data_IF_668145916062
#
_entry.id   IF_668145916062
#
_cell.length_a   1.000
_cell.length_b   1.000
_cell.length_c   1.000
_cell.angle_alpha   90.00
_cell.angle_beta   90.00
_cell.angle_gamma   90.00
#
_symmetry.space_group_name_H-M   'P 1'
#
loop_
_entity.id
_entity.type
_entity.pdbx_description
1 polymer ?
#
# COMPACT_ATOMS: atom_id res chain seq x y z
N UNK A 1 -4.08 14.56 -10.88
CA UNK A 1 -5.63 14.35 -11.46
C UNK A 1 -5.58 13.42 -11.94
N UNK A 2 -4.34 12.70 -13.32
CA UNK A 2 -4.44 10.90 -13.96
C UNK A 2 -4.45 10.45 -12.83
N UNK A 3 -3.77 10.20 -11.49
CA UNK A 3 -3.56 9.45 -10.40
C UNK A 3 -4.96 9.15 -9.75
N UNK A 4 -5.70 9.61 -9.62
CA UNK A 4 -6.60 9.11 -8.66
C UNK A 4 -7.72 8.54 -10.01
N UNK A 5 -7.80 9.05 -10.98
CA UNK A 5 -8.91 7.76 -11.97
C UNK A 5 -7.99 6.59 -12.17
N UNK A 6 -7.07 6.54 -12.58
CA UNK A 6 -5.69 5.09 -12.37
C UNK A 6 -6.59 3.99 -11.35
N UNK A 7 -6.25 4.84 -9.99
CA UNK A 7 -6.33 4.40 -8.91
C UNK A 7 -7.98 3.87 -8.94
N UNK A 8 -9.03 4.66 -9.49
CA UNK A 8 -10.50 4.76 -9.34
C UNK A 8 -10.98 3.08 -10.49
N UNK A 9 -9.93 2.96 -11.43
CA UNK A 9 -10.33 1.71 -12.04
C UNK A 9 -9.73 0.45 -11.64
N UNK A 10 -8.73 0.50 -10.70
CA UNK A 10 -8.66 -1.28 -10.27
C UNK A 10 -9.55 -1.59 -8.96
N UNK A 11 -10.31 -2.61 -9.32
CA UNK A 11 -10.85 -3.43 -8.17
C UNK A 11 -10.44 -3.54 -6.76
N UNK A 12 -11.32 -2.79 -6.29
CA UNK A 12 -10.85 -2.63 -4.52
C UNK A 12 -10.54 -3.94 -4.01
N UNK A 13 -9.87 -4.17 -3.25
CA UNK A 13 -9.22 -5.49 -2.73
C UNK A 13 -10.10 -6.20 -1.82
N UNK A 14 -10.46 -7.61 -2.20
CA UNK A 14 -11.36 -8.49 -1.48
C UNK A 14 -10.69 -9.90 -1.37
N UNK A 15 -11.40 -10.79 -0.34
CA UNK A 15 -10.56 -11.55 -0.43
C UNK A 15 -10.49 -12.71 -1.68
N UNK A 16 -10.99 -12.24 -3.16
CA UNK A 16 -10.99 -12.85 -4.18
C UNK A 16 -9.72 -12.59 -4.62
N UNK A 17 -9.68 -11.35 -5.07
CA UNK A 17 -8.76 -10.56 -6.17
C UNK A 17 -7.40 -10.31 -5.25
N UNK A 18 -6.96 -10.62 -4.39
CA UNK A 18 -5.60 -10.45 -4.04
C UNK A 18 -4.30 -10.45 -4.90
N UNK A 19 -4.40 -11.48 -5.71
CA UNK A 19 -3.46 -11.58 -6.86
C UNK A 19 -3.35 -10.79 -7.96
N UNK A 20 -4.63 -10.07 -8.49
CA UNK A 20 -4.61 -9.34 -9.43
C UNK A 20 -4.46 -8.14 -8.69
N UNK A 21 -4.95 -7.90 -7.67
CA UNK A 21 -5.06 -6.40 -6.78
C UNK A 21 -3.48 -6.14 -6.68
N UNK A 22 -2.97 -6.94 -5.48
CA UNK A 22 -1.34 -7.40 -5.86
C UNK A 22 -0.55 -6.72 -7.04
N UNK A 23 -0.64 -7.27 -8.42
CA UNK A 23 -0.01 -7.07 -9.66
C UNK A 23 -0.28 -5.79 -10.17
N UNK A 24 -1.86 -4.70 -9.65
CA UNK A 24 -1.94 -3.79 -9.95
C UNK A 24 -1.53 -2.14 -9.31
N UNK A 25 -1.45 -2.95 -8.14
CA UNK A 25 -0.92 -1.57 -7.00
C UNK A 25 0.40 -1.55 -7.25
N UNK A 26 0.84 -2.89 -6.77
CA UNK A 26 2.54 -2.89 -7.16
C UNK A 26 3.36 -2.28 -7.75
N UNK A 27 2.46 -2.39 -9.33
CA UNK A 27 2.78 -1.39 -10.83
C UNK A 27 2.52 -0.02 -10.69
N UNK A 28 1.61 0.43 -10.17
CA UNK A 28 1.21 1.74 -10.08
C UNK A 28 2.06 2.05 -8.98
N UNK A 29 2.24 1.86 -7.83
CA UNK A 29 3.16 2.41 -6.77
C UNK A 29 4.46 2.24 -7.69
N UNK A 30 5.00 0.79 -8.27
CA UNK A 30 6.44 1.49 -8.89
C UNK A 30 6.55 2.17 -10.15
N UNK A 31 5.30 2.86 -10.57
CA UNK A 31 5.26 3.84 -11.69
C UNK A 31 5.45 5.24 -10.82
N UNK A 32 5.00 5.50 -9.62
CA UNK A 32 5.25 6.57 -8.39
C UNK A 32 5.76 6.55 -8.29
N UNK A 33 7.30 5.86 -7.66
CA UNK A 33 8.39 5.82 -7.23
C UNK A 33 8.05 5.81 -5.31
N UNK A 34 6.82 5.05 -5.34
CA UNK A 34 6.05 5.07 -3.98
C UNK A 34 6.34 3.19 -3.65
N UNK A 35 6.88 2.67 -4.39
CA UNK A 35 6.97 1.07 -4.10
C UNK A 35 8.27 0.91 -2.45
N UNK A 36 9.52 1.36 -3.06
CA UNK A 36 10.13 1.31 -1.52
C UNK A 36 9.80 1.35 -0.13
N UNK A 37 9.28 2.40 0.10
CA UNK A 37 8.68 2.24 1.17
C UNK A 37 7.32 1.17 1.59
N UNK A 38 7.53 0.61 0.54
CA UNK A 38 5.90 -0.48 0.79
C UNK A 38 6.88 -1.71 0.70
N UNK A 39 7.44 -1.92 0.00
CA UNK A 39 8.51 -3.29 0.16
C UNK A 39 9.36 -3.51 1.09
N UNK A 40 9.94 -2.98 1.61
CA UNK A 40 11.01 -2.66 3.00
C UNK A 40 12.23 -1.56 2.80
N UNK A 41 12.56 -1.56 1.34
CA UNK A 41 13.98 -1.11 1.16
C UNK A 41 14.02 0.76 1.83
N UNK A 42 12.89 1.14 2.07
CA UNK A 42 13.02 2.07 2.44
C UNK A 42 12.13 2.36 3.77
N UNK A 43 12.26 1.46 4.82
CA UNK A 43 11.66 1.64 5.54
C UNK A 43 12.20 1.89 7.15
N UNK A 44 13.20 2.16 6.53
CA UNK A 44 14.13 2.94 7.75
C UNK A 44 13.75 4.38 7.77
N UNK A 45 13.17 5.00 9.34
CA UNK A 45 12.92 6.80 9.04
C UNK A 45 14.26 7.32 8.96
N UNK A 46 14.57 8.26 8.03
CA UNK A 46 16.24 8.86 7.69
C UNK A 46 16.41 9.71 8.92
N UNK A 47 17.55 9.93 8.80
CA UNK A 47 17.96 10.85 10.25
C UNK A 47 18.24 12.00 9.92
N UNK A 48 18.52 12.41 8.02
CA UNK A 48 18.62 13.49 8.08
C UNK A 48 17.03 14.30 7.83
N UNK A 49 16.63 15.67 7.64
CA UNK A 49 15.64 16.48 7.95
C UNK A 49 14.98 16.31 6.61
N UNK A 50 15.73 16.41 5.59
CA UNK A 50 15.06 16.93 4.24
C UNK A 50 14.98 15.40 4.09
N UNK A 51 16.12 14.32 3.92
CA UNK A 51 15.15 12.98 3.94
C UNK A 51 14.22 12.18 4.19
N UNK A 52 13.73 12.64 6.25
CA UNK A 52 12.82 12.38 6.71
C UNK A 52 11.64 13.23 5.60
N UNK A 53 11.20 14.17 5.56
CA UNK A 53 10.30 15.05 4.97
C UNK A 53 9.89 14.01 3.53
N UNK A 54 10.82 13.93 2.74
CA UNK A 54 10.34 13.29 1.22
C UNK A 54 9.92 11.14 2.00
N UNK A 55 10.71 10.90 2.75
CA UNK A 55 10.17 9.79 3.38
C UNK A 55 8.55 9.87 3.82
N UNK A 56 8.05 11.19 4.65
CA UNK A 56 6.84 10.93 5.14
C UNK A 56 5.88 10.99 4.00
N UNK A 57 6.35 12.15 3.15
CA UNK A 57 5.75 12.37 1.98
C UNK A 57 5.38 10.94 0.96
N UNK A 58 6.33 10.46 0.59
CA UNK A 58 5.84 8.77 0.24
C UNK A 58 5.15 7.74 0.89
N UNK A 59 5.57 7.72 2.24
CA UNK A 59 5.14 6.93 3.11
C UNK A 59 3.47 7.52 3.17
N UNK A 60 3.38 8.47 3.47
CA UNK A 60 1.87 8.99 3.11
C UNK A 60 1.04 8.80 2.23
N UNK A 61 1.73 9.17 0.72
CA UNK A 61 1.03 8.91 -0.37
C UNK A 61 0.55 7.36 -0.72
N UNK A 62 1.96 6.11 -0.22
CA UNK A 62 1.32 5.15 -0.42
C UNK A 62 0.45 4.38 0.42
N UNK A 63 0.31 4.75 1.26
CA UNK A 63 -0.69 4.58 2.93
C UNK A 63 -2.15 5.18 2.14
N UNK A 64 -2.00 6.33 1.45
CA UNK A 64 -3.46 6.66 1.14
C UNK A 64 -3.59 5.81 -0.56
N UNK A 65 -2.64 5.60 -1.26
CA UNK A 65 -3.12 4.74 -2.48
C UNK A 65 -3.45 2.88 -1.32
N UNK A 66 -2.97 2.69 -1.06
CA UNK A 66 -3.38 1.21 -0.11
C UNK A 66 -4.31 1.13 0.26
N UNK A 67 -5.03 2.35 1.45
CA UNK A 67 -6.57 2.47 1.76
C UNK A 67 -7.48 3.09 1.26
N UNK A 68 -7.46 3.38 -0.52
CA UNK A 68 -8.41 3.54 -1.27
C UNK A 68 -8.51 2.74 -1.58
N UNK A 69 -7.41 1.65 -2.26
CA UNK A 69 -7.72 0.60 -2.99
C UNK A 69 -8.18 -0.70 -2.27
N UNK A 70 -8.56 -0.92 -1.03
CA UNK A 70 -9.06 -1.65 -0.42
C UNK A 70 -10.60 -1.80 0.13
N UNK A 71 -11.26 -2.28 0.08
CA UNK A 71 -12.67 -2.71 0.91
C UNK A 71 -12.66 -2.29 2.15
N UNK A 72 -13.94 -1.82 2.49
CA UNK A 72 -14.15 -0.95 3.76
C UNK A 72 -13.84 -2.29 4.70
N UNK A 73 -14.27 -3.31 4.91
CA UNK A 73 -13.96 -4.20 5.54
C UNK A 73 -12.80 -4.86 5.77
N UNK A 74 -12.11 -4.83 4.81
CA UNK A 74 -10.29 -4.92 5.38
C UNK A 74 -9.49 -3.79 5.66
N UNK A 75 -10.37 -1.93 5.54
CA UNK A 75 -9.89 -1.18 5.92
C UNK A 75 -9.77 -1.41 7.49
N UNK A 76 -10.77 -1.98 8.50
CA UNK A 76 -11.31 -2.24 9.49
C UNK A 76 -9.91 -2.61 10.33
N UNK A 77 -9.61 -3.88 9.94
CA UNK A 77 -8.17 -4.46 10.33
C UNK A 77 -7.25 -3.92 9.84
N UNK A 78 -6.83 -2.94 9.37
CA UNK A 78 -5.75 -1.82 8.86
C UNK A 78 -5.49 -0.51 9.66
N UNK A 79 -6.67 -0.22 9.86
CA UNK A 79 -6.86 0.43 11.04
C UNK A 79 -5.31 0.97 12.05
N UNK A 80 -4.80 0.08 12.46
CA UNK A 80 -3.99 0.03 13.25
C UNK A 80 -2.09 0.02 12.51
N UNK A 81 -2.20 0.20 11.50
CA UNK A 81 -1.34 0.07 10.57
C UNK A 81 -0.44 1.41 10.48
N UNK A 82 0.94 1.43 11.03
CA UNK A 82 1.50 2.65 10.95
C UNK A 82 2.37 3.21 9.96
N UNK A 83 2.57 1.60 9.03
CA UNK A 83 3.29 1.79 7.58
C UNK A 83 2.64 1.54 6.91
N UNK A 84 3.18 1.87 5.45
CA UNK A 84 2.66 1.01 4.55
C UNK A 84 2.95 -0.38 4.72
N UNK A 85 4.25 -0.39 4.74
CA UNK A 85 4.81 -2.40 4.69
C UNK A 85 3.84 -3.14 5.54
N UNK A 86 3.70 -2.72 6.38
CA UNK A 86 3.04 -3.08 7.77
C UNK A 86 1.39 -3.63 7.06
N UNK A 87 1.05 -2.30 6.53
CA UNK A 87 -0.39 -2.48 5.27
C UNK A 87 -0.47 -3.50 5.10
N UNK A 88 0.37 -3.25 3.80
CA UNK A 88 0.93 -4.25 2.85
C UNK A 88 0.84 -6.00 3.49
N UNK A 89 2.08 -6.13 4.59
CA UNK A 89 2.10 -7.49 4.73
C UNK A 89 1.14 -8.04 5.95
N UNK A 90 0.02 -7.38 6.40
CA UNK A 90 -1.59 -7.49 6.84
C UNK A 90 -2.01 -8.14 5.80
N UNK A 91 -2.40 -7.65 4.55
CA UNK A 91 -2.83 -7.84 3.57
C UNK A 91 -2.81 -9.24 2.68
N UNK A 92 -1.44 -9.68 2.66
CA UNK A 92 -0.14 -10.71 2.39
C UNK A 92 -0.64 -11.94 3.05
N UNK A 93 -0.60 -11.51 4.37
CA UNK A 93 -0.53 -12.87 5.81
C UNK A 93 -2.16 -13.40 5.55
N UNK A 94 -3.50 -12.35 5.76
CA UNK A 94 -4.56 -13.01 5.04
C UNK A 94 -5.39 -13.15 4.35
N UNK A 95 -4.41 -12.68 2.58
CA UNK A 95 -4.84 -13.93 1.36
C UNK A 95 -4.39 -15.35 1.93
N UNK A 96 -2.95 -15.70 2.21
CA UNK A 96 -1.97 -16.49 2.54
C UNK A 96 -3.05 -17.54 3.72
N UNK A 97 -3.88 -16.96 4.45
CA UNK A 97 -3.91 -17.64 5.76
C UNK A 97 -5.59 -18.78 5.14
N UNK A 98 -6.36 -17.82 3.84
CA UNK A 98 -7.64 -18.97 3.70
C UNK A 98 -6.82 -20.17 2.66
N UNK A 99 -5.79 -20.65 2.39
CA UNK A 99 -5.39 -21.58 1.25
C UNK A 99 -5.29 -22.64 1.99
N UNK A 100 -5.89 -23.06 2.74
CA UNK A 100 -6.15 -24.26 3.47
C UNK A 100 -7.41 -24.70 4.05
#
# INVERSE_FOLDING_TARGET
MADFITIGCIKKLNYKNYSTWKTCIESYLQGQDLWEVVNGNETTRPSDAESLTKWRIKSGKAMFVIKMTIEEEMLEHTRHTTTPKDAWDNFVSRSATKIK
#
